data_IF_021948091226
#
_entry.id   IF_021948091226
#
_cell.length_a   1.000
_cell.length_b   1.000
_cell.length_c   1.000
_cell.angle_alpha   90.00
_cell.angle_beta   90.00
_cell.angle_gamma   90.00
#
_symmetry.space_group_name_H-M   'P 1'
#
loop_
_entity.id
_entity.type
_entity.pdbx_description
1 polymer ?
#
# COMPACT_ATOMS: atom_id res chain seq x y z
N UNK A 1 -12.84 -5.31 8.83
CA UNK A 1 -11.71 -5.07 8.49
C UNK A 1 -11.16 -3.42 9.31
N UNK A 2 -12.21 -3.37 10.34
CA UNK A 2 -11.64 -2.09 11.02
C UNK A 2 -11.84 -2.63 12.75
N UNK A 3 -10.97 -2.16 13.58
CA UNK A 3 -11.06 -2.65 14.75
C UNK A 3 -10.26 -1.64 15.72
N UNK A 4 -11.40 -0.89 16.74
CA UNK A 4 -11.32 0.35 17.36
C UNK A 4 -10.67 -0.60 19.15
N UNK A 5 -9.65 0.22 19.08
CA UNK A 5 -8.79 0.10 20.03
C UNK A 5 -8.90 1.36 21.33
N UNK A 6 -10.30 1.28 21.72
CA UNK A 6 -10.68 2.48 22.55
C UNK A 6 -9.70 3.00 24.15
N UNK A 7 -8.89 2.24 24.41
CA UNK A 7 -8.32 2.36 25.53
C UNK A 7 -6.73 3.38 24.88
N UNK A 8 -6.27 2.57 23.69
CA UNK A 8 -5.39 4.04 23.21
C UNK A 8 -5.94 4.63 22.42
N UNK A 9 -6.96 5.23 22.58
CA UNK A 9 -7.69 5.96 21.18
C UNK A 9 -7.04 5.71 19.41
N UNK A 10 -7.35 4.45 18.93
CA UNK A 10 -6.47 4.22 17.95
C UNK A 10 -8.27 3.43 17.02
N UNK A 11 -7.50 3.31 15.70
CA UNK A 11 -8.40 2.65 15.24
C UNK A 11 -7.77 1.94 13.67
N UNK A 12 -7.70 0.47 14.03
CA UNK A 12 -7.03 -0.49 13.45
C UNK A 12 -7.72 -0.56 11.65
N UNK A 13 -7.56 -0.88 10.67
CA UNK A 13 -8.06 -0.80 9.16
C UNK A 13 -6.98 -1.24 8.28
N UNK A 14 -7.77 -2.25 7.29
CA UNK A 14 -7.15 -2.51 6.09
C UNK A 14 -7.61 -2.05 4.80
N UNK A 15 -6.82 -1.23 4.40
CA UNK A 15 -7.50 -1.52 2.74
C UNK A 15 -6.68 -2.23 2.17
N UNK A 16 -7.15 -2.47 0.89
CA UNK A 16 -7.20 -3.40 0.04
C UNK A 16 -6.54 -2.51 -1.35
N UNK A 17 -5.66 -2.49 -2.01
CA UNK A 17 -5.18 -2.05 -3.26
C UNK A 17 -5.23 -2.97 -4.27
N UNK A 18 -5.66 -2.52 -5.57
CA UNK A 18 -5.99 -3.55 -6.54
C UNK A 18 -4.58 -2.81 -7.52
N UNK A 19 -3.66 -3.53 -7.63
CA UNK A 19 -2.55 -3.49 -8.98
C UNK A 19 -2.81 -3.40 -10.53
N UNK A 20 -3.47 -4.02 -10.71
CA UNK A 20 -4.30 -4.23 -12.17
C UNK A 20 -5.50 -4.16 -12.43
N UNK A 21 -5.99 -2.75 -12.57
CA UNK A 21 -7.79 -2.82 -12.77
C UNK A 21 -8.29 -3.72 -13.41
N UNK A 22 -7.85 -3.87 -14.61
CA UNK A 22 -8.20 -5.01 -15.53
C UNK A 22 -8.50 -6.11 -14.86
N UNK A 23 -7.87 -6.57 -14.34
CA UNK A 23 -8.11 -7.90 -13.28
C UNK A 23 -9.04 -8.20 -12.44
N UNK A 24 -9.88 -7.23 -11.93
CA UNK A 24 -11.11 -6.67 -11.15
C UNK A 24 -11.97 -7.36 -11.60
N UNK A 25 -12.59 -8.74 -10.84
CA UNK A 25 -13.98 -9.35 -11.37
C UNK A 25 -14.93 -8.36 -11.35
N UNK A 26 -15.84 -8.32 -12.41
CA UNK A 26 -17.41 -7.80 -11.99
C UNK A 26 -18.06 -8.03 -10.58
N UNK A 27 -17.74 -8.71 -9.83
CA UNK A 27 -18.45 -9.54 -9.26
C UNK A 27 -18.10 -8.22 -8.28
N UNK A 28 -19.31 -7.74 -6.70
CA UNK A 28 -18.70 -7.22 -5.85
C UNK A 28 -18.46 -8.49 -4.82
N UNK A 29 -17.45 -8.61 -4.05
CA UNK A 29 -17.40 -9.47 -3.50
C UNK A 29 -16.47 -8.63 -2.31
N UNK A 30 -17.45 -8.58 -1.27
CA UNK A 30 -17.05 -8.15 0.24
C UNK A 30 -15.89 -8.98 0.91
N UNK A 31 -14.68 -8.40 0.34
CA UNK A 31 -13.55 -9.30 0.90
C UNK A 31 -12.22 -8.61 0.43
N UNK A 32 -10.91 -8.67 1.70
CA UNK A 32 -10.37 -8.11 1.29
C UNK A 32 -9.14 -8.69 0.16
N UNK A 33 -8.32 -8.37 -0.29
CA UNK A 33 -6.94 -8.99 -1.27
C UNK A 33 -7.21 -10.85 -1.06
N UNK A 34 -7.37 -11.23 -0.14
CA UNK A 34 -7.27 -12.52 0.13
C UNK A 34 -8.09 -13.51 -1.35
N UNK A 35 -8.80 -13.14 -2.10
CA UNK A 35 -9.64 -13.56 -3.16
C UNK A 35 -9.36 -12.63 -4.59
N UNK A 36 -8.86 -11.06 -4.33
CA UNK A 36 -8.81 -10.58 -5.90
C UNK A 36 -7.14 -11.15 -6.20
N UNK A 37 -7.29 -11.18 -7.58
CA UNK A 37 -5.76 -11.46 -8.43
C UNK A 37 -4.88 -10.38 -8.20
N UNK A 38 -3.65 -9.59 -8.26
CA UNK A 38 -2.89 -8.66 -8.11
C UNK A 38 -3.23 -7.88 -7.00
N UNK A 39 -3.56 -7.99 -5.66
CA UNK A 39 -4.01 -7.04 -5.23
C UNK A 39 -2.99 -7.35 -3.58
N UNK A 40 -3.12 -5.79 -2.94
CA UNK A 40 -2.44 -6.04 -1.71
C UNK A 40 -3.10 -5.58 -0.59
N UNK A 41 -3.17 -6.50 0.73
CA UNK A 41 -3.78 -5.56 1.93
C UNK A 41 -2.93 -5.03 2.39
N UNK A 42 -3.11 -3.78 3.30
CA UNK A 42 -2.40 -2.77 3.94
C UNK A 42 -3.07 -3.17 5.06
N UNK A 43 -2.60 -3.01 5.87
CA UNK A 43 -3.40 -3.21 7.49
C UNK A 43 -2.08 -1.65 7.89
N UNK A 44 -2.79 -0.68 8.71
CA UNK A 44 -2.89 0.49 9.31
C UNK A 44 -3.53 1.26 10.56
N UNK A 45 -2.48 1.57 11.40
CA UNK A 45 -3.32 2.08 12.76
C UNK A 45 -3.58 3.59 12.81
N UNK A 46 -4.30 4.16 12.78
CA UNK A 46 -4.72 5.62 12.85
C UNK A 46 -4.81 6.05 14.56
N UNK A 47 -3.77 6.54 14.88
CA UNK A 47 -3.97 7.19 16.45
C UNK A 47 -4.60 8.58 16.27
N UNK A 48 -5.59 8.72 17.44
CA UNK A 48 -6.34 9.97 17.71
C UNK A 48 -5.96 10.61 18.49
N UNK A 49 -5.89 11.86 19.08
CA UNK A 49 -5.48 12.68 20.10
C UNK A 49 -4.74 13.86 19.82
N UNK A 50 -3.89 13.92 20.56
CA UNK A 50 -2.96 15.50 20.58
C UNK A 50 -1.82 15.38 19.35
N UNK A 51 -1.48 14.25 18.75
CA UNK A 51 -0.38 13.97 17.86
C UNK A 51 -0.87 13.15 16.96
N UNK A 52 -1.94 13.32 16.41
CA UNK A 52 -2.63 12.37 15.15
C UNK A 52 -1.67 11.58 14.36
N UNK A 53 -1.29 10.26 14.33
CA UNK A 53 -0.40 9.82 13.67
C UNK A 53 -1.15 8.65 13.02
N UNK A 54 -0.33 8.24 11.58
CA UNK A 54 -0.98 7.07 10.75
C UNK A 54 0.27 5.79 10.90
N UNK A 55 0.29 4.99 10.93
CA UNK A 55 1.60 4.17 11.12
C UNK A 55 0.75 2.71 10.33
N UNK A 56 2.35 1.99 9.65
CA UNK A 56 1.87 0.70 9.14
C UNK A 56 1.77 -0.42 10.18
N UNK A 57 0.86 -1.33 9.74
CA UNK A 57 0.77 -2.99 11.02
C UNK A 57 1.43 -4.17 10.12
N UNK A 58 0.89 -3.80 9.17
CA UNK A 58 1.73 -4.78 8.25
C UNK A 58 0.77 -4.87 6.40
N UNK A 59 1.64 -5.37 5.89
CA UNK A 59 0.84 -5.29 4.23
C UNK A 59 1.45 -7.15 3.86
N UNK A 60 0.02 -7.27 2.87
CA UNK A 60 0.56 -8.67 2.61
C UNK A 60 -0.60 -9.00 0.87
N UNK A 61 0.62 -9.75 0.20
CA UNK A 61 -0.20 -9.78 -1.15
C UNK A 61 -1.57 -10.80 -1.03
N UNK A 62 -2.26 -10.72 -1.87
CA UNK A 62 -3.10 -11.49 -2.79
C UNK A 62 -2.91 -13.55 -2.15
N UNK A 63 -3.11 -14.10 -1.62
CA UNK A 63 -3.66 -15.95 -1.26
C UNK A 63 -1.97 -15.70 0.28
N UNK A 64 -2.00 -14.34 1.08
CA UNK A 64 -1.11 -14.69 1.93
C UNK A 64 0.79 -14.45 1.16
N UNK A 65 0.60 -14.10 -0.06
CA UNK A 65 1.79 -14.24 -0.78
C UNK A 65 2.63 -12.77 -1.01
N UNK A 66 3.40 -12.52 -2.03
CA UNK A 66 4.15 -11.22 -2.51
C UNK A 66 3.03 -10.89 -3.41
N UNK A 67 1.84 -11.04 -4.06
CA UNK A 67 1.25 -10.27 -4.42
C UNK A 67 1.79 -10.89 -6.25
N UNK A 68 2.46 -9.61 -6.53
CA UNK A 68 3.52 -10.39 -8.13
C UNK A 68 4.96 -9.77 -7.98
N UNK A 69 5.40 -9.43 -6.75
CA UNK A 69 6.59 -9.76 -6.45
C UNK A 69 7.45 -10.61 -6.58
N UNK A 70 8.18 -10.63 -7.38
CA UNK A 70 8.40 -12.35 -8.25
C UNK A 70 9.77 -12.77 -6.67
N UNK A 71 10.56 -11.70 -6.37
CA UNK A 71 12.10 -11.97 -5.32
C UNK A 71 11.43 -11.13 -4.20
N UNK A 72 12.08 -11.92 -3.22
CA UNK A 72 11.53 -11.51 -1.42
C UNK A 72 11.84 -9.98 -1.51
N UNK A 73 13.23 -9.87 -1.80
CA UNK A 73 14.15 -8.57 -1.55
C UNK A 73 13.52 -7.51 -1.98
N UNK A 74 12.80 -7.74 -3.47
CA UNK A 74 12.03 -6.63 -3.88
C UNK A 74 10.71 -6.04 -3.30
N UNK A 75 9.80 -7.14 -2.48
CA UNK A 75 8.94 -7.13 -1.63
C UNK A 75 8.76 -6.13 -0.40
N UNK A 76 10.36 -6.63 0.41
CA UNK A 76 10.58 -6.22 1.76
C UNK A 76 10.94 -4.74 1.26
N UNK A 77 11.80 -4.26 0.22
CA UNK A 77 12.00 -2.95 -0.08
C UNK A 77 10.49 -2.40 -0.46
N UNK A 78 9.52 -2.93 -1.18
CA UNK A 78 8.20 -2.39 -1.40
C UNK A 78 7.39 -1.71 0.11
N UNK A 79 7.33 -2.50 1.05
CA UNK A 79 6.89 -2.69 2.00
C UNK A 79 7.60 -1.48 2.96
N UNK A 80 8.80 -1.33 2.53
CA UNK A 80 9.73 -0.20 3.29
C UNK A 80 9.47 1.05 2.87
N UNK A 81 9.27 0.87 1.52
CA UNK A 81 9.01 2.55 0.75
C UNK A 81 7.42 2.61 1.34
N UNK A 82 6.54 1.68 1.59
CA UNK A 82 4.78 1.48 1.96
C UNK A 82 4.93 2.26 3.15
N UNK A 83 6.23 2.18 4.35
CA UNK A 83 5.88 2.56 5.88
C UNK A 83 6.34 3.60 5.63
N UNK A 84 7.55 4.30 4.97
CA UNK A 84 8.02 5.63 4.84
C UNK A 84 7.01 6.70 4.63
N UNK A 85 6.22 6.30 3.60
CA UNK A 85 4.80 7.15 2.91
C UNK A 85 3.71 6.93 3.71
N UNK A 86 3.46 6.05 4.42
CA UNK A 86 2.84 5.99 5.40
C UNK A 86 2.89 7.27 6.66
N UNK A 87 3.87 6.85 6.75
CA UNK A 87 4.57 7.89 7.98
C UNK A 87 4.81 9.27 7.69
N UNK A 88 5.23 9.72 6.57
CA UNK A 88 5.12 11.40 6.02
C UNK A 88 3.72 12.11 5.69
N UNK A 89 3.01 10.74 4.81
CA UNK A 89 1.35 11.19 4.83
C UNK A 89 0.37 11.73 5.95
N UNK A 90 0.59 10.42 7.15
CA UNK A 90 0.04 10.33 8.13
C UNK A 90 0.44 11.34 9.21
N UNK A 91 1.85 11.99 9.19
CA UNK A 91 2.35 12.91 10.30
C UNK A 91 1.42 14.69 10.04
N UNK A 92 0.85 14.53 10.13
CA UNK A 92 0.12 15.93 10.39
C UNK A 92 1.28 17.51 10.41
N UNK A 93 1.91 17.77 9.41
CA UNK A 93 2.11 19.14 9.23
C UNK A 93 1.01 19.80 8.30
N UNK A 94 0.13 20.15 8.63
CA UNK A 94 -0.84 21.21 8.17
C UNK A 94 -1.97 21.93 8.59
N UNK A 95 -1.77 22.94 9.21
CA UNK A 95 -2.75 23.80 9.68
C UNK A 95 -4.03 23.31 8.89
N UNK A 96 -5.09 24.20 9.89
CA UNK A 96 -6.61 25.00 9.65
C UNK A 96 -8.13 24.15 10.35
N UNK A 97 -8.95 24.82 11.04
CA UNK A 97 -9.90 25.21 11.60
C UNK A 97 -11.15 24.41 10.77
N UNK A 98 -10.83 23.01 10.62
CA UNK A 98 -11.92 22.34 10.17
C UNK A 98 -12.43 21.19 11.03
N UNK A 99 -13.90 21.15 11.21
CA UNK A 99 -14.33 19.80 11.85
C UNK A 99 -13.06 18.72 12.02
N UNK A 100 -13.61 18.00 12.85
CA UNK A 100 -12.54 17.00 12.86
C UNK A 100 -12.52 15.76 12.33
N UNK A 101 -13.81 15.61 11.70
CA UNK A 101 -14.30 14.46 10.81
C UNK A 101 -13.65 15.08 9.53
N UNK A 102 -13.70 16.39 8.77
CA UNK A 102 -13.21 16.51 7.52
C UNK A 102 -11.77 16.18 7.36
N UNK A 103 -11.25 16.57 8.47
CA UNK A 103 -9.54 16.75 8.67
C UNK A 103 -9.01 15.19 8.40
N UNK A 104 -10.12 14.20 8.89
CA UNK A 104 -9.60 12.77 8.91
C UNK A 104 -9.51 11.88 7.70
N UNK A 105 -10.83 12.23 7.25
CA UNK A 105 -11.33 11.89 5.48
C UNK A 105 -10.33 12.26 4.43
N UNK A 106 -9.81 13.46 4.56
CA UNK A 106 -8.96 14.10 4.10
C UNK A 106 -7.60 13.19 4.09
N UNK A 107 -7.12 13.02 5.28
CA UNK A 107 -5.88 12.31 5.22
C UNK A 107 -6.20 10.81 5.26
N UNK A 108 -7.34 10.07 5.07
CA UNK A 108 -7.32 8.71 5.02
C UNK A 108 -6.97 8.66 3.38
N UNK A 109 -7.80 9.73 2.76
CA UNK A 109 -7.59 9.61 1.37
C UNK A 109 -6.21 10.45 0.62
N UNK A 110 -5.30 11.16 1.63
CA UNK A 110 -4.09 11.43 0.91
C UNK A 110 -3.42 10.05 1.26
N UNK A 111 -3.47 9.30 2.35
CA UNK A 111 -2.89 8.16 2.52
C UNK A 111 -3.45 7.09 1.56
N UNK A 112 -4.33 6.80 1.31
CA UNK A 112 -5.38 5.81 0.34
C UNK A 112 -4.36 6.01 -0.85
N UNK A 113 -4.60 7.23 -1.76
CA UNK A 113 -3.66 7.60 -3.16
C UNK A 113 -2.14 8.07 -2.64
N UNK A 114 -1.36 8.23 -1.66
CA UNK A 114 0.15 7.48 -1.59
C UNK A 114 0.35 6.26 -1.71
N UNK A 115 -0.37 5.78 -0.87
CA UNK A 115 0.15 3.71 -1.24
C UNK A 115 -0.52 3.64 -2.45
N UNK A 116 -1.14 4.00 -2.77
CA UNK A 116 -1.93 3.42 -4.62
C UNK A 116 -0.70 3.67 -5.87
N UNK A 117 0.16 4.91 -5.29
CA UNK A 117 0.64 5.74 -6.16
C UNK A 117 2.10 4.85 -5.73
N UNK A 118 2.89 4.72 -4.33
CA UNK A 118 3.81 4.29 -3.99
C UNK A 118 4.11 2.39 -4.83
N UNK A 119 2.71 1.81 -4.52
CA UNK A 119 2.49 -0.10 -4.95
C UNK A 119 2.93 0.67 -6.92
N UNK A 120 1.94 1.10 -7.15
CA UNK A 120 2.28 1.20 -8.84
C UNK A 120 3.38 1.50 -9.06
N UNK A 121 4.39 2.36 -8.49
CA UNK A 121 5.68 3.11 -9.08
C UNK A 121 6.65 1.81 -8.63
N UNK A 122 6.52 1.26 -7.46
CA UNK A 122 7.29 0.00 -7.28
C UNK A 122 7.20 -1.01 -8.14
N UNK A 123 6.00 -1.24 -8.54
CA UNK A 123 5.91 -2.48 -9.67
C UNK A 123 6.49 -2.12 -11.39
N UNK A 124 6.38 -1.02 -11.36
CA UNK A 124 6.99 0.02 -12.69
C UNK A 124 8.13 -0.39 -12.68
N UNK A 125 8.77 0.09 -11.69
CA UNK A 125 10.35 -0.10 -11.41
C UNK A 125 11.06 -1.68 -11.55
N UNK A 126 9.78 -2.68 -11.04
CA UNK A 126 10.48 -4.23 -11.00
C UNK A 126 10.20 -4.72 -12.85
N UNK A 127 9.33 -4.10 -13.39
CA UNK A 127 8.84 -4.43 -14.68
C UNK A 127 10.17 -3.82 -16.14
N UNK A 128 10.69 -2.68 -15.34
CA UNK A 128 11.50 -2.19 -16.35
C UNK A 128 12.98 -2.99 -15.84
N UNK A 129 12.87 -3.19 -14.66
CA UNK A 129 14.16 -4.07 -14.47
C UNK A 129 14.73 -5.30 -14.85
N UNK A 130 13.20 -6.19 -15.02
CA UNK A 130 13.05 -7.51 -16.10
C UNK A 130 13.08 -7.24 -17.19
N UNK A 131 13.13 -6.19 -17.75
CA UNK A 131 13.23 -5.80 -19.33
C UNK A 131 14.41 -5.39 -19.15
N UNK A 132 15.67 -5.12 -18.55
CA UNK A 132 16.70 -4.53 -18.75
C UNK A 132 17.98 -5.50 -18.34
N UNK A 133 17.20 -7.02 -18.39
CA UNK A 133 18.60 -7.76 -18.11
C UNK A 133 18.55 -8.61 -19.38
N UNK A 134 17.79 -8.70 -20.26
CA UNK A 134 18.16 -8.90 -21.83
C UNK A 134 19.64 -8.55 -22.32
N UNK A 135 20.42 -8.52 -21.75
CA UNK A 135 22.39 -8.44 -21.82
C UNK A 135 22.42 -8.80 -23.32
N UNK A 136 22.46 -9.26 -24.33
CA UNK A 136 23.28 -8.68 -25.67
C UNK A 136 24.41 -10.21 -25.31
N UNK A 137 23.51 -11.38 -25.64
CA UNK A 137 24.62 -13.16 -26.30
C UNK A 137 24.45 -12.45 -27.98
N UNK A 138 25.16 -11.65 -27.71
CA UNK A 138 25.55 -11.07 -29.09
C UNK A 138 27.10 -11.88 -29.32
N UNK A 139 26.94 -13.13 -30.46
CA UNK A 139 27.36 -14.05 -30.75
C UNK A 139 28.90 -13.83 -31.35
N UNK A 140 29.67 -14.40 -30.98
CA UNK A 140 31.13 -14.52 -31.80
C UNK A 140 31.51 -15.99 -32.20
N UNK A 141 30.81 -16.21 -33.28
CA UNK A 141 31.07 -17.73 -34.09
C UNK A 141 32.53 -17.69 -35.41
N UNK A 142 33.24 -18.24 -34.98
CA UNK A 142 34.60 -18.47 -35.93
C UNK A 142 35.27 -17.58 -36.84
#
# INVERSE_FOLDING_TARGET
NIHYDRPHNAVDFGLTVVLDPASIPHVNAAGGAAWLPHCVSVRLKYAFGENPHMSLLGMEGSHGGRACWPRTEDWERCKQKVAKAVEIAGSGSGTAGGSPVDVSQGRLRVVAETLQHSLQSSLHQLRKGATGNVSSVGGFAA
#
